data_IF_365233444526
#
_entry.id   IF_365233444526
#
_cell.length_a   1.000
_cell.length_b   1.000
_cell.length_c   1.000
_cell.angle_alpha   90.00
_cell.angle_beta   90.00
_cell.angle_gamma   90.00
#
_symmetry.space_group_name_H-M   'P 1'
#
loop_
_entity.id
_entity.type
_entity.pdbx_description
1 polymer ?
#
# COMPACT_ATOMS: atom_id res chain seq x y z
N UNK A 1 -8.15 47.69 48.63
CA UNK A 1 -8.86 47.28 47.52
C UNK A 1 -8.41 47.10 45.91
N UNK A 2 -7.48 45.85 46.07
CA UNK A 2 -6.59 45.67 44.72
C UNK A 2 -6.39 43.90 44.91
N UNK A 3 -6.77 43.04 44.79
CA UNK A 3 -6.64 41.86 44.64
C UNK A 3 -7.23 40.74 44.80
N UNK A 4 -7.66 40.50 43.31
CA UNK A 4 -8.80 39.34 42.86
C UNK A 4 -9.09 39.13 41.64
N UNK A 5 -8.13 39.19 40.61
CA UNK A 5 -8.05 39.30 38.83
C UNK A 5 -6.88 38.69 38.82
N UNK A 6 -5.88 37.78 39.29
CA UNK A 6 -5.08 37.13 39.02
C UNK A 6 -5.46 35.37 38.30
N UNK A 7 -6.49 34.68 39.36
CA UNK A 7 -6.55 33.47 39.18
C UNK A 7 -7.77 32.87 38.05
N UNK A 8 -8.20 33.55 37.60
CA UNK A 8 -9.46 33.46 36.76
C UNK A 8 -8.83 33.16 34.70
N UNK A 9 -7.74 33.70 34.37
CA UNK A 9 -6.79 33.64 33.10
C UNK A 9 -5.86 32.38 33.19
N UNK A 10 -5.60 32.45 33.86
CA UNK A 10 -4.09 30.75 33.95
C UNK A 10 -5.33 29.63 33.93
N UNK A 11 -6.18 29.92 34.62
CA UNK A 11 -7.43 28.33 34.58
C UNK A 11 -8.20 28.09 33.13
N UNK A 12 -8.19 29.24 32.43
CA UNK A 12 -9.31 29.23 31.71
C UNK A 12 -8.06 29.12 30.19
N UNK A 13 -7.23 29.30 30.32
CA UNK A 13 -6.24 28.99 29.45
C UNK A 13 -5.39 27.62 28.95
N UNK A 14 -5.38 27.26 30.46
CA UNK A 14 -4.74 25.60 31.18
C UNK A 14 -5.85 24.89 30.19
N UNK A 15 -7.31 25.01 30.90
CA UNK A 15 -8.69 24.10 30.55
C UNK A 15 -8.34 24.11 28.61
N UNK A 16 -8.82 25.41 28.21
CA UNK A 16 -8.27 25.43 26.62
C UNK A 16 -7.11 24.90 26.16
N UNK A 17 -6.33 24.55 26.40
CA UNK A 17 -5.21 24.42 25.89
C UNK A 17 -5.28 22.55 26.23
N UNK A 18 -6.03 22.00 27.39
CA UNK A 18 -6.42 20.67 27.50
C UNK A 18 -7.17 20.08 26.68
N UNK A 19 -8.00 21.05 26.48
CA UNK A 19 -9.24 20.48 25.62
C UNK A 19 -8.90 21.12 23.93
N UNK A 20 -8.03 21.39 23.79
CA UNK A 20 -7.54 21.49 22.18
C UNK A 20 -6.59 20.53 22.20
N UNK A 21 -5.47 20.09 23.11
CA UNK A 21 -5.25 18.84 22.75
C UNK A 21 -5.74 17.89 22.98
N UNK A 22 -6.72 17.08 23.32
CA UNK A 22 -7.94 16.27 23.50
C UNK A 22 -8.60 16.91 22.08
N UNK A 23 -8.88 17.30 21.22
CA UNK A 23 -9.41 17.66 20.17
C UNK A 23 -8.86 17.36 19.01
N UNK A 24 -7.11 17.74 19.12
CA UNK A 24 -6.08 17.05 18.29
C UNK A 24 -6.03 15.46 18.70
N UNK A 25 -6.24 15.17 19.58
CA UNK A 25 -5.58 13.43 19.77
C UNK A 25 -6.56 12.61 19.13
N UNK A 26 -7.89 13.07 19.36
CA UNK A 26 -9.11 12.68 18.70
C UNK A 26 -9.22 12.64 17.19
N UNK A 27 -8.38 13.73 16.72
CA UNK A 27 -8.68 14.19 15.19
C UNK A 27 -9.26 14.95 14.85
N UNK A 28 -10.33 15.60 15.75
CA UNK A 28 -11.36 16.70 15.65
C UNK A 28 -10.41 17.97 14.66
N UNK A 29 -9.27 17.87 15.23
CA UNK A 29 -8.22 19.56 15.10
C UNK A 29 -6.95 18.81 13.99
N UNK A 30 -6.03 19.62 13.29
CA UNK A 30 -5.18 19.33 12.97
C UNK A 30 -4.03 19.17 13.25
N UNK A 31 -3.23 18.16 13.18
CA UNK A 31 -2.01 18.16 14.29
C UNK A 31 -1.80 16.72 15.03
N UNK A 32 -2.39 15.69 14.60
CA UNK A 32 -2.49 14.73 15.60
C UNK A 32 -1.48 13.85 15.02
N UNK A 33 -0.85 13.47 13.67
CA UNK A 33 0.74 13.22 13.29
C UNK A 33 1.88 14.10 14.06
N UNK A 34 1.72 15.29 14.40
CA UNK A 34 2.31 15.96 15.25
C UNK A 34 2.62 15.43 16.52
N UNK A 35 1.52 15.54 17.08
CA UNK A 35 1.75 15.05 18.62
C UNK A 35 1.90 13.37 18.74
N UNK A 36 1.31 12.70 17.30
CA UNK A 36 2.00 11.03 17.37
C UNK A 36 3.55 10.59 17.75
N UNK A 37 4.44 11.36 16.83
CA UNK A 37 5.57 11.73 16.39
C UNK A 37 6.19 12.00 17.82
N UNK A 38 5.57 13.59 18.77
CA UNK A 38 6.10 13.88 19.97
C UNK A 38 5.74 12.43 21.43
N UNK A 39 5.12 12.38 21.22
CA UNK A 39 4.67 11.19 22.39
C UNK A 39 5.75 9.68 21.96
N UNK A 40 5.67 9.45 20.43
CA UNK A 40 6.79 8.32 20.50
C UNK A 40 5.05 7.38 19.42
N UNK A 41 3.99 7.53 19.53
CA UNK A 41 3.23 6.70 19.00
C UNK A 41 3.45 6.14 17.64
N UNK A 42 4.12 6.76 16.71
CA UNK A 42 4.82 7.10 15.41
C UNK A 42 6.26 5.57 15.77
N UNK A 43 6.71 5.45 16.98
CA UNK A 43 7.79 5.07 17.07
C UNK A 43 7.82 3.50 16.50
N UNK A 44 8.29 2.82 15.75
CA UNK A 44 8.36 1.49 15.46
C UNK A 44 9.63 1.31 15.31
N UNK A 45 10.07 -0.07 15.52
CA UNK A 45 11.46 -0.80 15.65
C UNK A 45 11.98 -1.11 14.12
N UNK A 46 12.87 -0.34 13.88
CA UNK A 46 13.59 -1.47 12.70
C UNK A 46 14.01 -2.61 11.97
N UNK A 47 13.23 -3.11 11.22
CA UNK A 47 13.20 -4.21 10.98
C UNK A 47 14.78 -4.90 10.70
N UNK A 48 15.23 -5.99 11.06
CA UNK A 48 16.64 -6.62 11.11
C UNK A 48 16.46 -7.59 9.71
N UNK A 49 17.24 -6.39 8.32
CA UNK A 49 16.78 -7.06 6.83
C UNK A 49 18.13 -8.22 6.62
N UNK A 50 17.74 -9.22 6.01
CA UNK A 50 19.32 -9.42 5.03
C UNK A 50 18.84 -10.36 4.16
N UNK A 51 19.63 -10.30 3.26
CA UNK A 51 19.23 -10.25 2.02
C UNK A 51 20.60 -11.66 1.50
N UNK A 52 20.26 -12.48 0.82
CA UNK A 52 20.62 -12.84 -0.42
C UNK A 52 21.63 -12.15 -0.98
N UNK A 53 22.68 -12.62 -2.23
CA UNK A 53 23.39 -12.31 -3.04
C UNK A 53 22.23 -11.37 -4.08
N UNK A 54 21.99 -9.91 -4.51
CA UNK A 54 21.05 -9.54 -5.16
C UNK A 54 21.17 -10.16 -6.94
N UNK A 55 19.98 -10.13 -7.19
CA UNK A 55 20.04 -10.94 -8.68
C UNK A 55 19.86 -9.39 -9.62
N UNK A 56 19.34 -10.00 -10.81
CA UNK A 56 19.21 -8.69 -12.02
C UNK A 56 18.13 -7.89 -12.11
N UNK A 57 18.29 -6.88 -12.29
CA UNK A 57 16.89 -5.80 -12.40
C UNK A 57 17.32 -4.57 -13.49
N UNK A 58 16.11 -4.36 -13.26
CA UNK A 58 16.04 -3.80 -15.37
C UNK A 58 15.42 -2.82 -15.06
N UNK A 59 15.46 -1.62 -15.28
CA UNK A 59 14.75 -0.44 -15.57
C UNK A 59 14.23 0.15 -17.08
N UNK A 60 12.88 0.31 -17.52
CA UNK A 60 12.27 0.86 -18.92
C UNK A 60 11.71 1.65 -19.25
N UNK A 61 10.97 1.60 -20.20
CA UNK A 61 9.89 2.81 -20.33
C UNK A 61 8.84 1.70 -21.57
N UNK A 62 7.36 2.01 -21.17
CA UNK A 62 6.86 1.54 -22.56
C UNK A 62 5.72 2.95 -22.52
N UNK A 63 5.00 3.17 -24.40
CA UNK A 63 4.12 4.01 -24.23
C UNK A 63 2.87 3.09 -23.52
N UNK A 64 2.02 3.48 -22.57
CA UNK A 64 0.73 2.79 -22.21
C UNK A 64 -0.37 3.65 -23.01
N UNK A 65 -1.37 2.93 -23.74
CA UNK A 65 -2.07 3.15 -24.61
C UNK A 65 -3.54 3.93 -23.47
N UNK A 66 -4.01 3.34 -22.17
CA UNK A 66 -4.22 3.22 -21.45
C UNK A 66 -4.35 4.77 -20.65
N UNK A 67 -2.56 5.29 -20.47
CA UNK A 67 -2.69 6.52 -19.60
C UNK A 67 -2.12 7.64 -20.91
N UNK A 68 -1.93 7.26 -22.19
CA UNK A 68 -1.74 7.88 -23.17
C UNK A 68 -0.29 8.97 -23.11
N UNK A 69 0.71 7.95 -22.48
CA UNK A 69 1.98 8.31 -21.87
C UNK A 69 3.11 7.42 -22.08
N UNK A 70 4.11 8.01 -22.08
CA UNK A 70 5.09 6.90 -21.67
C UNK A 70 5.37 6.67 -19.71
N UNK A 71 5.29 5.51 -19.58
CA UNK A 71 5.64 5.35 -17.87
C UNK A 71 6.58 4.36 -17.98
N UNK A 72 7.64 4.28 -16.69
CA UNK A 72 8.75 4.26 -16.48
C UNK A 72 8.05 2.59 -15.73
N UNK A 73 9.04 1.86 -16.01
CA UNK A 73 8.69 0.62 -14.75
C UNK A 73 10.15 -0.16 -14.44
N UNK A 74 10.26 -0.81 -13.48
CA UNK A 74 11.50 -2.19 -12.96
C UNK A 74 10.78 -3.42 -12.60
N UNK A 75 11.76 -3.86 -13.12
CA UNK A 75 11.77 -5.66 -12.81
C UNK A 75 12.55 -6.10 -12.39
N UNK A 76 12.72 -7.11 -11.02
CA UNK A 76 13.68 -7.40 -10.50
C UNK A 76 13.94 -9.01 -10.23
N UNK A 77 14.75 -9.84 -10.60
CA UNK A 77 14.69 -10.95 -10.70
C UNK A 77 15.22 -11.56 -9.30
N UNK A 78 14.90 -12.78 -8.79
CA UNK A 78 15.62 -13.27 -7.43
C UNK A 78 17.10 -13.32 -7.86
N UNK A 79 18.12 -13.95 -6.96
CA UNK A 79 19.48 -14.33 -7.17
C UNK A 79 19.43 -15.86 -7.93
N UNK A 80 20.20 -15.50 -8.60
CA UNK A 80 20.60 -17.10 -9.74
C UNK A 80 19.66 -16.87 -10.43
N UNK A 81 18.41 -15.64 -11.19
CA UNK A 81 17.30 -16.13 -11.92
C UNK A 81 17.73 -15.31 -12.60
N UNK A 82 16.60 -15.41 -14.20
CA UNK A 82 17.68 -14.28 -15.12
C UNK A 82 16.30 -14.14 -15.92
N UNK A 83 16.01 -13.11 -17.28
CA UNK A 83 15.15 -13.02 -17.66
C UNK A 83 15.13 -14.16 -18.84
N UNK A 84 13.70 -14.89 -19.00
CA UNK A 84 13.38 -15.91 -19.90
C UNK A 84 13.30 -16.87 -18.96
N UNK A 85 12.88 -16.82 -17.55
CA UNK A 85 12.58 -18.11 -17.20
C UNK A 85 11.23 -17.82 -16.58
N UNK A 86 10.49 -18.71 -16.51
CA UNK A 86 9.31 -18.76 -15.83
C UNK A 86 9.40 -18.35 -14.25
N UNK A 87 8.44 -17.86 -13.57
CA UNK A 87 8.15 -17.22 -12.33
C UNK A 87 7.34 -16.56 -11.95
N UNK A 88 6.50 -16.60 -10.75
CA UNK A 88 5.97 -15.89 -10.36
C UNK A 88 5.82 -14.56 -10.05
N UNK A 89 5.11 -13.79 -10.47
CA UNK A 89 5.03 -12.28 -10.01
C UNK A 89 4.80 -11.63 -9.18
N UNK A 90 5.06 -10.83 -7.88
CA UNK A 90 4.93 -9.34 -7.52
C UNK A 90 4.51 -8.25 -8.22
N UNK A 91 3.47 -8.07 -8.62
CA UNK A 91 3.37 -6.64 -8.90
C UNK A 91 3.00 -5.31 -7.98
N UNK A 92 4.60 -4.20 -7.28
CA UNK A 92 4.45 -3.53 -6.31
C UNK A 92 3.89 -2.15 -6.91
N UNK A 93 2.48 -2.42 -6.44
CA UNK A 93 1.85 -0.51 -6.57
C UNK A 93 2.39 0.71 -5.82
N UNK A 94 3.12 1.74 -5.92
CA UNK A 94 3.71 2.49 -5.43
C UNK A 94 2.72 3.36 -4.33
N UNK A 95 2.84 4.40 -3.57
CA UNK A 95 2.27 5.35 -2.83
C UNK A 95 2.02 6.50 -3.54
N UNK A 96 1.04 7.97 -2.94
CA UNK A 96 1.34 9.17 -3.61
C UNK A 96 2.80 9.66 -3.36
N UNK A 97 2.88 10.48 -4.92
CA UNK A 97 3.93 11.36 -4.67
C UNK A 97 5.40 10.20 -4.73
N UNK A 98 5.78 8.74 -5.27
CA UNK A 98 6.19 7.49 -5.96
C UNK A 98 6.12 7.52 -7.01
N UNK A 99 7.24 7.17 -7.47
CA UNK A 99 7.07 6.15 -8.93
C UNK A 99 7.62 4.74 -9.07
N UNK A 100 8.07 4.04 -9.90
CA UNK A 100 8.33 2.71 -10.35
C UNK A 100 9.90 2.28 -9.28
N UNK A 101 10.48 3.54 -9.31
CA UNK A 101 12.19 3.70 -8.14
C UNK A 101 11.96 3.30 -6.92
N UNK A 102 10.88 3.80 -6.52
CA UNK A 102 10.10 4.47 -4.84
C UNK A 102 9.63 3.76 -4.11
N UNK A 103 8.92 3.03 -5.00
CA UNK A 103 7.53 1.89 -4.56
C UNK A 103 8.03 1.33 -3.47
N UNK A 104 9.02 0.92 -2.71
CA UNK A 104 9.20 0.40 -1.19
C UNK A 104 10.15 1.33 -0.92
N UNK A 105 10.10 1.68 0.22
CA UNK A 105 10.85 2.56 1.36
C UNK A 105 11.93 1.25 2.33
N UNK A 106 12.76 1.74 2.12
CA UNK A 106 14.42 1.79 2.23
C UNK A 106 15.02 0.46 1.77
N UNK A 107 14.35 -0.01 0.89
CA UNK A 107 14.78 -1.18 -0.13
C UNK A 107 13.99 -0.51 -1.42
N UNK A 108 15.49 -1.51 -2.27
CA UNK A 108 15.40 -1.76 -3.79
C UNK A 108 14.23 -3.01 -4.02
N UNK A 109 13.71 -2.44 -5.15
CA UNK A 109 13.09 -3.92 -5.59
C UNK A 109 13.91 -5.22 -5.92
N UNK A 110 15.18 -4.68 -6.22
CA UNK A 110 16.08 -5.99 -6.24
C UNK A 110 16.53 -6.49 -5.05
N UNK A 111 16.88 -5.71 -3.55
CA UNK A 111 16.65 -6.29 -2.07
C UNK A 111 15.67 -7.02 -1.50
N UNK A 112 13.94 -6.24 -2.27
CA UNK A 112 12.64 -7.10 -2.42
C UNK A 112 12.97 -8.55 -2.10
N UNK A 113 13.29 -9.27 -3.34
CA UNK A 113 13.16 -10.44 -4.23
C UNK A 113 14.42 -11.35 -3.19
N UNK A 114 15.40 -10.70 -2.75
CA UNK A 114 16.38 -11.09 -2.54
C UNK A 114 16.04 -11.08 -0.55
N UNK A 115 15.67 -10.79 0.02
CA UNK A 115 15.08 -10.80 1.77
C UNK A 115 15.07 -12.15 1.64
N UNK A 116 15.68 -12.58 3.06
CA UNK A 116 15.97 -13.79 3.73
C UNK A 116 14.74 -13.69 5.35
N UNK A 117 14.00 -14.50 5.17
CA UNK A 117 13.30 -14.71 6.23
C UNK A 117 13.50 -15.95 7.14
N UNK A 118 14.27 -16.05 8.42
CA UNK A 118 15.05 -16.76 9.21
C UNK A 118 15.96 -17.73 8.70
N UNK A 119 16.79 -16.67 7.43
CA UNK A 119 17.93 -17.07 6.96
C UNK A 119 17.43 -17.81 5.51
N UNK A 120 16.54 -18.14 5.60
CA UNK A 120 16.31 -18.70 4.54
C UNK A 120 15.26 -17.71 3.05
N UNK A 121 15.77 -17.81 2.02
CA UNK A 121 15.04 -17.46 0.84
C UNK A 121 13.67 -17.93 0.67
N UNK A 122 12.80 -17.09 0.43
CA UNK A 122 11.27 -17.37 0.27
C UNK A 122 11.48 -18.05 -1.03
N UNK A 123 10.25 -18.48 -1.74
CA UNK A 123 9.99 -18.95 -2.79
C UNK A 123 10.49 -17.86 -3.70
N UNK A 124 11.47 -18.37 -5.03
CA UNK A 124 11.63 -17.47 -5.77
C UNK A 124 10.50 -16.88 -6.99
N UNK A 125 10.45 -14.96 -6.27
CA UNK A 125 9.78 -14.72 -7.38
C UNK A 125 10.01 -13.15 -7.95
N UNK A 126 9.53 -12.89 -9.73
CA UNK A 126 10.33 -11.40 -9.68
C UNK A 126 8.65 -10.26 -9.17
N UNK A 127 9.66 -9.01 -9.02
CA UNK A 127 8.85 -8.45 -8.54
C UNK A 127 8.90 -6.98 -9.73
N UNK A 128 7.76 -6.52 -10.12
CA UNK A 128 7.18 -5.30 -11.01
C UNK A 128 7.04 -3.97 -10.34
N UNK A 129 7.70 -2.93 -10.23
CA UNK A 129 7.07 -1.85 -10.18
C UNK A 129 6.70 -1.09 -11.15
N UNK A 130 5.50 -0.15 -11.38
CA UNK A 130 5.31 1.04 -12.67
C UNK A 130 4.96 2.30 -12.03
N UNK A 131 5.00 3.32 -13.11
CA UNK A 131 4.51 4.63 -12.51
C UNK A 131 2.71 4.89 -13.06
N UNK A 132 2.34 4.76 -11.26
CA UNK A 132 0.94 4.65 -11.67
C UNK A 132 0.60 6.36 -11.53
N UNK A 133 1.35 7.19 -11.60
CA UNK A 133 0.98 8.79 -10.94
C UNK A 133 0.21 9.05 -9.77
N UNK A 134 -0.50 9.75 -9.38
CA UNK A 134 -1.64 10.06 -8.07
C UNK A 134 -2.78 10.33 -7.73
N UNK A 135 -3.35 9.44 -8.89
CA UNK A 135 -4.72 9.43 -9.04
C UNK A 135 -5.46 7.97 -8.66
N UNK A 136 -4.79 7.64 -7.56
CA UNK A 136 -5.19 6.60 -6.78
C UNK A 136 -5.60 4.89 -7.33
N UNK A 137 -4.62 4.63 -8.33
CA UNK A 137 -4.87 3.79 -9.58
C UNK A 137 -6.31 3.76 -10.24
N UNK A 138 -6.72 4.24 -9.91
CA UNK A 138 -8.59 4.67 -10.42
C UNK A 138 -7.91 5.13 -11.57
N UNK A 139 -9.58 5.05 -12.79
CA UNK A 139 -9.53 5.52 -13.83
C UNK A 139 -9.93 6.93 -14.03
N UNK A 140 -9.53 7.79 -14.65
CA UNK A 140 -9.66 8.89 -15.20
C UNK A 140 -9.85 9.49 -16.37
N UNK A 141 -10.35 10.60 -16.55
CA UNK A 141 -10.44 11.15 -18.25
C UNK A 141 -9.47 11.34 -18.78
N UNK A 142 -9.19 9.82 -19.55
CA UNK A 142 -7.96 9.91 -20.50
C UNK A 142 -6.86 9.45 -19.76
N UNK A 143 -6.77 8.69 -18.73
CA UNK A 143 -5.41 8.62 -18.07
C UNK A 143 -5.93 6.86 -17.16
N UNK A 144 -5.97 6.13 -17.32
CA UNK A 144 -6.38 4.69 -16.60
C UNK A 144 -5.14 3.37 -16.47
N UNK A 145 -4.87 3.87 -15.01
CA UNK A 145 -3.64 3.76 -14.27
C UNK A 145 -4.10 1.86 -13.77
N UNK A 146 -5.25 1.56 -13.78
CA UNK A 146 -5.54 0.46 -13.62
C UNK A 146 -5.64 -0.65 -14.97
N UNK A 147 -6.14 0.23 -16.01
CA UNK A 147 -6.10 -0.70 -17.12
C UNK A 147 -4.92 -0.66 -17.70
N UNK A 148 -3.34 0.25 -17.13
CA UNK A 148 -2.27 -0.22 -17.82
C UNK A 148 -1.98 -1.21 -17.12
N UNK A 149 -2.14 -1.36 -15.76
CA UNK A 149 -1.66 -2.43 -15.33
C UNK A 149 -2.01 -3.65 -15.35
N UNK A 150 -3.33 -3.88 -15.77
CA UNK A 150 -3.70 -5.13 -15.92
C UNK A 150 -3.99 -5.76 -17.31
N UNK A 151 -3.73 -4.57 -18.35
CA UNK A 151 -4.20 -5.06 -20.05
C UNK A 151 -2.42 -4.93 -20.91
N UNK A 152 -1.85 -4.16 -19.84
CA UNK A 152 -0.44 -3.40 -20.39
C UNK A 152 0.57 -4.09 -19.91
N UNK A 153 0.72 -3.94 -18.81
CA UNK A 153 2.16 -4.45 -17.76
C UNK A 153 2.10 -6.20 -17.80
N UNK A 154 1.06 -6.06 -17.12
CA UNK A 154 1.10 -7.70 -16.68
C UNK A 154 0.82 -8.96 -18.14
N UNK A 155 0.52 -8.19 -18.80
CA UNK A 155 0.63 -9.05 -20.35
C UNK A 155 2.14 -9.27 -20.78
N UNK A 156 2.71 -7.58 -20.69
CA UNK A 156 4.12 -7.53 -20.82
C UNK A 156 5.28 -8.45 -19.97
N UNK A 157 4.83 -8.85 -18.57
CA UNK A 157 5.63 -9.29 -17.76
C UNK A 157 5.56 -10.84 -18.20
N UNK A 158 3.98 -11.17 -18.54
CA UNK A 158 4.13 -12.84 -18.88
C UNK A 158 4.64 -13.39 -20.11
N UNK A 159 4.75 -12.12 -21.42
CA UNK A 159 5.77 -12.36 -22.20
C UNK A 159 6.61 -12.50 -22.10
N UNK A 160 7.47 -12.20 -21.01
CA UNK A 160 8.83 -12.60 -20.33
C UNK A 160 8.89 -14.03 -19.90
N UNK A 161 7.88 -14.35 -19.55
CA UNK A 161 7.54 -15.88 -18.60
C UNK A 161 7.22 -15.64 -16.98
N UNK A 162 7.04 -13.76 -16.57
CA UNK A 162 6.68 -13.97 -15.46
C UNK A 162 5.39 -13.91 -15.34
N UNK A 163 4.81 -14.25 -14.20
CA UNK A 163 3.41 -14.31 -13.48
C UNK A 163 2.49 -15.43 -15.20
N UNK A 164 3.12 -16.55 -16.00
CA UNK A 164 1.97 -17.19 -16.91
C UNK A 164 1.75 -18.44 -15.83
N UNK A 165 0.22 -19.36 -16.49
CA UNK A 165 0.43 -20.23 -15.65
C UNK A 165 1.05 -21.00 -15.78
N UNK A 166 1.72 -22.14 -15.23
CA UNK A 166 0.63 -22.71 -13.71
C UNK A 166 1.36 -21.05 -12.66
N UNK A 167 2.49 -20.46 -13.16
CA UNK A 167 2.69 -19.23 -12.03
C UNK A 167 1.80 -18.22 -11.90
N UNK A 168 1.94 -17.89 -10.74
CA UNK A 168 0.87 -16.65 -10.41
C UNK A 168 1.00 -15.29 -10.06
N UNK A 169 0.24 -14.20 -9.69
CA UNK A 169 0.35 -13.24 -9.88
C UNK A 169 0.14 -12.69 -8.24
N UNK A 170 0.73 -12.24 -7.81
CA UNK A 170 0.18 -11.46 -6.53
C UNK A 170 0.40 -9.19 -6.64
N UNK A 171 -0.42 -9.13 -5.77
CA UNK A 171 -0.22 -7.59 -5.96
C UNK A 171 -0.22 -6.98 -4.66
N UNK A 172 1.06 -6.37 -4.13
CA UNK A 172 1.30 -5.52 -3.39
C UNK A 172 0.97 -4.15 -3.52
N UNK A 173 1.03 -3.23 -2.55
CA UNK A 173 1.43 -1.79 -2.37
C UNK A 173 0.93 -1.60 -0.86
N UNK A 174 1.89 0.27 -1.26
CA UNK A 174 1.60 0.50 0.42
C UNK A 174 0.98 1.92 0.21
N UNK A 175 0.15 2.45 0.79
CA UNK A 175 -0.65 3.84 0.97
C UNK A 175 -1.71 3.31 -0.12
N UNK A 176 -1.57 4.10 -1.16
CA UNK A 176 -2.09 4.41 -2.16
C UNK A 176 -1.95 3.09 -2.98
N UNK A 177 -1.13 2.85 -3.44
CA UNK A 177 -0.54 1.87 -3.62
C UNK A 177 -1.07 0.20 -3.09
N UNK A 178 -1.35 0.25 -1.92
CA UNK A 178 -2.23 -0.75 -0.86
C UNK A 178 -3.70 -1.05 -1.08
N UNK A 179 -4.63 0.31 -1.50
CA UNK A 179 -5.63 0.60 -1.88
C UNK A 179 -5.40 0.08 -3.23
N UNK A 180 -4.97 0.62 -4.29
CA UNK A 180 -4.97 0.22 -5.97
C UNK A 180 -4.53 -0.98 -5.78
N UNK A 181 -4.13 -1.36 -5.09
CA UNK A 181 -3.53 -3.29 -4.95
C UNK A 181 -4.94 -4.17 -4.55
N UNK A 182 -5.86 -4.08 -3.81
CA UNK A 182 -7.27 -4.11 -3.33
C UNK A 182 -8.02 -3.77 -4.61
N UNK A 183 -8.52 -2.19 -4.97
CA UNK A 183 -8.89 -2.40 -6.24
C UNK A 183 -8.77 -2.50 -7.46
N UNK A 184 -7.79 -3.14 -7.76
CA UNK A 184 -7.37 -3.94 -8.98
C UNK A 184 -7.75 -5.32 -8.68
N UNK A 185 -7.39 -6.25 -7.96
CA UNK A 185 -8.12 -7.48 -7.09
C UNK A 185 -9.68 -7.69 -7.22
N UNK A 186 -10.24 -6.89 -6.76
CA UNK A 186 -11.90 -6.79 -6.65
C UNK A 186 -12.28 -6.39 -8.20
N UNK A 187 -11.66 -5.42 -8.89
CA UNK A 187 -12.28 -6.27 -10.07
C UNK A 187 -11.87 -6.71 -11.49
N UNK A 188 -10.60 -7.65 -11.11
CA UNK A 188 -10.22 -9.11 -11.78
C UNK A 188 -10.25 -9.93 -11.46
N UNK A 189 -11.33 -10.67 -10.87
CA UNK A 189 -11.26 -11.79 -9.96
C UNK A 189 -10.55 -12.85 -10.69
N UNK A 190 -10.21 -13.89 -10.70
CA UNK A 190 -9.11 -14.72 -11.09
C UNK A 190 -7.60 -14.50 -11.72
N UNK A 191 -7.44 -13.30 -11.64
CA UNK A 191 -5.99 -12.40 -12.13
C UNK A 191 -5.14 -12.69 -11.05
N UNK A 192 -5.77 -12.70 -10.00
CA UNK A 192 -4.75 -12.38 -8.77
C UNK A 192 -4.94 -13.41 -8.02
N UNK A 193 -3.58 -14.01 -7.39
CA UNK A 193 -3.57 -15.28 -6.33
C UNK A 193 -3.78 -14.84 -5.06
N UNK A 194 -3.13 -13.71 -4.11
CA UNK A 194 -3.43 -13.14 -3.38
C UNK A 194 -2.67 -11.55 -3.15
N UNK A 195 -2.91 -11.14 -2.01
CA UNK A 195 -2.94 -9.28 -1.67
C UNK A 195 -2.38 -8.96 -0.69
N UNK A 196 -1.36 -8.20 -0.49
CA UNK A 196 -0.44 -7.62 0.41
C UNK A 196 -0.51 -6.27 0.76
N UNK A 197 -1.47 -5.56 1.43
CA UNK A 197 -1.40 -4.00 1.45
C UNK A 197 -1.02 -3.53 2.91
N UNK A 198 0.02 -2.70 2.68
CA UNK A 198 0.47 -2.38 3.43
C UNK A 198 -0.22 -0.42 3.94
N UNK A 199 -1.09 -0.58 5.03
CA UNK A 199 -1.62 0.80 5.16
C UNK A 199 -2.32 1.69 4.05
N UNK A 200 -3.25 0.60 3.83
CA UNK A 200 -3.66 1.20 2.26
C UNK A 200 -5.02 2.72 2.82
N UNK A 201 -4.45 3.25 1.66
CA UNK A 201 -5.51 4.70 1.84
C UNK A 201 -6.91 4.91 1.91
N UNK A 202 -7.42 3.95 2.44
CA UNK A 202 -8.99 3.85 2.19
C UNK A 202 -9.74 4.97 2.67
N UNK A 203 -10.80 5.41 1.85
CA UNK A 203 -11.64 6.57 2.32
C UNK A 203 -13.13 5.95 2.72
N UNK A 204 -13.61 6.45 3.66
CA UNK A 204 -14.43 6.35 4.53
C UNK A 204 -16.04 6.60 3.48
N UNK A 205 -15.41 8.19 2.46
CA UNK A 205 -16.39 8.30 1.92
C UNK A 205 -16.25 9.26 1.00
N UNK A 206 -16.31 9.83 -0.30
CA UNK A 206 -16.14 10.65 -1.45
C UNK A 206 -15.89 12.11 -1.03
N UNK A 207 -16.44 12.41 0.40
CA UNK A 207 -15.87 13.94 0.53
C UNK A 207 -14.84 13.81 1.80
N UNK A 208 -14.67 13.13 2.28
CA UNK A 208 -12.97 12.68 2.55
C UNK A 208 -11.85 12.73 1.61
N UNK A 209 -12.09 11.84 0.94
CA UNK A 209 -11.28 11.73 -0.40
C UNK A 209 -11.03 13.27 -0.90
N UNK A 210 -12.33 13.52 -1.16
CA UNK A 210 -11.79 14.94 -2.12
C UNK A 210 -11.53 16.53 -1.37
N UNK A 211 -11.88 16.16 -0.12
CA UNK A 211 -11.06 16.91 1.04
C UNK A 211 -9.32 16.70 1.13
N UNK A 212 -9.03 15.91 1.09
CA UNK A 212 -7.61 15.16 1.77
C UNK A 212 -6.77 15.19 -0.01
N UNK A 213 -7.59 14.90 -0.70
CA UNK A 213 -7.07 14.86 -2.13
C UNK A 213 -7.88 14.99 -2.98
N UNK A 214 -7.96 15.85 -4.25
CA UNK A 214 -9.30 16.06 -5.15
C UNK A 214 -9.16 15.33 -6.13
N UNK A 215 -7.95 15.10 -6.66
CA UNK A 215 -7.19 14.38 -7.97
C UNK A 215 -7.42 12.73 -7.62
N UNK A 216 -7.64 12.29 -6.03
CA UNK A 216 -8.34 10.86 -6.15
C UNK A 216 -9.26 10.17 -7.28
N UNK A 217 -10.04 10.65 -6.81
CA UNK A 217 -11.49 10.37 -7.88
C UNK A 217 -11.87 11.24 -8.40
N UNK A 218 -12.23 10.98 -9.94
CA UNK A 218 -12.74 11.94 -10.78
C UNK A 218 -14.21 12.71 -10.56
N UNK A 219 -15.02 11.95 -10.25
CA UNK A 219 -16.57 12.42 -8.88
C UNK A 219 -16.84 11.36 -8.04
N UNK A 220 -17.63 11.44 -7.49
CA UNK A 220 -18.35 10.75 -6.86
C UNK A 220 -19.02 9.09 -7.51
N UNK A 221 -19.07 8.96 -8.70
CA UNK A 221 -19.45 8.20 -8.86
C UNK A 221 -18.12 6.73 -9.45
N UNK A 222 -17.09 8.24 -9.30
CA UNK A 222 -15.89 7.34 -9.53
C UNK A 222 -15.10 6.26 -8.13
N UNK A 223 -15.82 7.53 -7.45
CA UNK A 223 -15.21 7.18 -5.78
C UNK A 223 -16.09 5.39 -5.79
N UNK A 224 -17.47 5.76 -6.23
CA UNK A 224 -18.16 3.94 -5.70
C UNK A 224 -17.84 3.19 -6.36
N UNK A 225 -17.57 3.44 -7.51
CA UNK A 225 -17.13 2.18 -8.36
C UNK A 225 -15.91 1.69 -8.14
N UNK A 226 -14.98 2.44 -6.95
CA UNK A 226 -13.60 2.22 -6.21
C UNK A 226 -13.43 1.98 -5.05
N UNK A 227 -14.64 1.92 -4.17
CA UNK A 227 -15.22 2.23 -3.06
C UNK A 227 -14.78 0.66 -2.47
N UNK A 228 -13.43 -0.07 -2.12
CA UNK A 228 -13.07 -1.36 -1.68
C UNK A 228 -13.65 -1.82 -0.54
N UNK A 229 -14.36 -0.83 0.57
CA UNK A 229 -15.23 -1.30 1.19
C UNK A 229 -16.72 -1.94 0.96
N UNK A 230 -17.05 -1.21 -0.07
CA UNK A 230 -18.73 -1.44 -0.48
C UNK A 230 -18.34 -2.73 -1.26
N UNK A 231 -16.98 -3.25 -2.07
CA UNK A 231 -16.44 -4.49 -2.48
C UNK A 231 -15.92 -5.48 -2.25
N UNK A 232 -15.82 -5.40 -1.09
CA UNK A 232 -14.57 -5.95 -0.34
C UNK A 232 -15.07 -8.08 -0.42
N UNK A 233 -16.40 -8.11 -0.63
CA UNK A 233 -17.08 -9.33 -1.09
C UNK A 233 -16.33 -10.01 -2.13
N UNK A 234 -15.60 -9.40 -2.63
CA UNK A 234 -15.33 -10.10 -4.41
C UNK A 234 -13.45 -10.63 -3.83
N UNK A 235 -13.05 -10.45 -2.50
CA UNK A 235 -12.22 -10.53 -2.43
C UNK A 235 -12.73 -12.02 -1.39
N UNK A 236 -13.18 -12.52 -1.69
CA UNK A 236 -13.60 -13.90 -1.34
C UNK A 236 -13.05 -15.28 -2.18
N UNK A 237 -12.11 -16.13 -1.32
CA UNK A 237 -11.34 -16.73 -1.67
C UNK A 237 -9.88 -16.48 -1.94
N UNK A 238 -9.76 -15.13 -2.21
CA UNK A 238 -8.47 -14.22 -2.67
C UNK A 238 -8.00 -14.45 -0.78
N UNK A 239 -6.58 -14.66 -0.80
CA UNK A 239 -5.79 -14.55 0.35
C UNK A 239 -5.33 -13.13 0.52
N UNK A 240 -5.50 -12.62 1.58
CA UNK A 240 -5.27 -11.20 1.64
C UNK A 240 -4.70 -10.46 2.89
N UNK A 241 -3.23 -9.83 2.64
CA UNK A 241 -3.15 -9.59 4.09
C UNK A 241 -3.53 -7.94 4.60
N UNK A 242 -3.48 -7.77 5.60
CA UNK A 242 -3.62 -6.18 5.75
C UNK A 242 -2.77 -5.75 6.88
N UNK A 243 -2.30 -4.13 6.85
CA UNK A 243 -1.36 -4.06 7.84
C UNK A 243 -2.11 -2.63 8.16
N UNK A 244 -2.15 -2.02 9.16
CA UNK A 244 -2.76 -0.63 9.81
C UNK A 244 -1.74 -0.15 10.95
N UNK A 245 -1.17 0.92 11.05
CA UNK A 245 -0.96 1.24 12.39
C UNK A 245 -2.05 1.97 13.05
N UNK A 246 -1.71 2.21 14.51
CA UNK A 246 -3.09 2.46 15.12
C UNK A 246 -3.28 4.23 15.02
N UNK A 247 -2.45 4.74 15.14
CA UNK A 247 -2.07 6.15 15.05
C UNK A 247 -2.41 6.38 13.42
N UNK A 248 -2.78 5.26 12.45
CA UNK A 248 -2.29 6.00 10.67
C UNK A 248 -4.14 6.76 10.61
N UNK A 249 -3.80 7.61 9.52
CA UNK A 249 -5.06 8.22 9.75
C UNK A 249 -6.09 7.85 8.43
N UNK A 250 -5.75 6.80 8.03
CA UNK A 250 -6.87 5.73 6.93
C UNK A 250 -6.86 4.72 7.75
N UNK A 251 -6.32 4.42 9.41
CA UNK A 251 -7.28 2.79 9.67
C UNK A 251 -8.21 3.15 9.92
N UNK A 252 -9.41 3.93 10.83
CA UNK A 252 -10.59 3.91 10.26
C UNK A 252 -11.27 3.06 8.91
N UNK A 253 -10.62 3.92 7.88
CA UNK A 253 -11.01 3.28 6.66
C UNK A 253 -10.55 1.62 6.80
N UNK A 254 -9.35 1.36 7.18
CA UNK A 254 -9.10 -0.08 6.58
C UNK A 254 -9.65 -1.02 7.84
N UNK A 255 -10.27 -0.46 9.03
CA UNK A 255 -10.82 -1.40 10.11
C UNK A 255 -12.71 -1.63 9.45
N UNK A 256 -12.90 -0.30 8.56
CA UNK A 256 -13.87 -0.65 7.93
C UNK A 256 -14.44 -1.42 6.90
N UNK A 257 -12.99 -1.82 5.85
CA UNK A 257 -12.76 -2.56 5.08
C UNK A 257 -12.84 -4.14 5.62
N UNK A 258 -11.80 -4.12 6.80
CA UNK A 258 -11.37 -5.44 7.46
C UNK A 258 -12.84 -5.68 7.90
N UNK A 259 -14.03 -5.45 8.36
CA UNK A 259 -15.27 -5.61 8.82
C UNK A 259 -16.49 -5.93 7.50
N UNK A 260 -16.15 -5.01 6.73
CA UNK A 260 -17.14 -5.57 5.27
C UNK A 260 -16.01 -6.92 4.48
N UNK A 261 -15.05 -7.65 4.87
CA UNK A 261 -14.41 -8.36 4.16
C UNK A 261 -14.45 -9.77 4.12
N UNK A 262 -14.15 -10.97 3.60
CA UNK A 262 -14.32 -12.47 3.82
C UNK A 262 -13.04 -12.44 5.02
N UNK A 263 -13.76 -13.70 6.03
CA UNK A 263 -12.81 -14.03 7.53
C UNK A 263 -11.79 -14.32 6.62
N UNK A 264 -11.12 -14.84 5.54
CA UNK A 264 -9.94 -15.42 5.17
C UNK A 264 -8.70 -14.22 4.92
N UNK A 265 -9.19 -12.68 5.82
CA UNK A 265 -8.59 -11.89 5.28
C UNK A 265 -7.40 -11.87 6.82
N UNK A 266 -5.87 -12.26 6.96
CA UNK A 266 -4.85 -11.78 7.58
C UNK A 266 -4.60 -10.19 8.10
N UNK A 267 -5.20 -9.99 9.40
CA UNK A 267 -4.90 -8.18 9.68
C UNK A 267 -3.75 -8.61 10.39
N UNK A 268 -3.34 -7.09 10.51
CA UNK A 268 -2.49 -6.62 11.22
C UNK A 268 -2.53 -5.22 11.73
N UNK A 269 -2.80 -5.16 12.81
CA UNK A 269 -2.84 -4.32 13.35
C UNK A 269 -1.86 -3.89 14.68
N UNK A 270 -1.28 -2.65 14.64
CA UNK A 270 -0.29 -2.33 15.27
C UNK A 270 -0.06 -0.68 15.69
N UNK A 271 0.77 -1.02 16.99
CA UNK A 271 1.49 0.51 16.94
C UNK A 271 2.11 1.32 16.01
N UNK A 272 2.06 2.04 15.57
CA UNK A 272 2.41 2.89 14.02
C UNK A 272 1.51 3.99 13.07
N UNK A 273 2.18 4.81 12.49
CA UNK A 273 1.42 5.60 11.98
C UNK A 273 1.90 5.64 10.23
N UNK A 274 1.10 6.79 9.77
CA UNK A 274 1.21 6.47 8.50
C UNK A 274 2.51 7.17 7.46
N UNK A 275 3.54 6.51 7.68
CA UNK A 275 4.94 6.97 7.48
C UNK A 275 6.32 5.89 7.28
N UNK A 276 7.10 6.02 6.87
CA UNK A 276 8.42 5.36 6.39
C UNK A 276 8.75 4.37 7.47
N UNK A 277 8.53 4.40 8.58
CA UNK A 277 9.30 3.35 9.75
C UNK A 277 8.29 2.61 9.51
N UNK A 278 7.22 2.83 10.01
CA UNK A 278 5.75 1.82 9.82
C UNK A 278 5.83 0.92 8.20
N UNK A 279 5.93 1.38 7.52
CA UNK A 279 6.13 0.54 6.12
C UNK A 279 7.56 0.21 5.68
N UNK A 280 8.37 0.36 5.92
CA UNK A 280 9.69 -0.60 6.31
C UNK A 280 9.14 -1.82 6.95
N UNK A 281 8.55 -1.20 8.45
CA UNK A 281 8.53 -2.37 9.26
C UNK A 281 7.57 -3.64 8.57
N UNK A 282 6.42 -3.33 7.85
CA UNK A 282 5.46 -4.12 7.05
C UNK A 282 5.90 -4.82 5.50
N UNK A 283 7.16 -4.17 5.25
CA UNK A 283 7.41 -5.26 3.67
C UNK A 283 7.89 -6.06 3.71
N UNK A 284 8.89 -6.70 4.50
CA UNK A 284 9.33 -7.91 4.66
C UNK A 284 8.30 -9.13 4.85
N UNK A 285 7.58 -9.06 5.89
CA UNK A 285 6.41 -9.97 6.04
C UNK A 285 5.35 -9.78 5.05
N UNK A 286 5.08 -8.83 4.68
CA UNK A 286 4.22 -9.05 3.21
C UNK A 286 5.13 -9.63 2.20
N UNK A 287 6.61 -9.33 1.95
CA UNK A 287 6.69 -10.39 1.17
C UNK A 287 6.98 -11.30 1.14
N UNK A 288 7.17 -12.11 2.76
CA UNK A 288 7.09 -13.30 2.80
C UNK A 288 5.51 -13.93 2.83
N UNK A 289 4.59 -13.02 3.08
CA UNK A 289 3.53 -13.50 3.01
C UNK A 289 3.07 -13.88 1.34
N UNK A 290 3.21 -13.48 0.40
CA UNK A 290 3.43 -13.08 -0.96
C UNK A 290 4.17 -14.54 -1.34
N UNK A 291 5.43 -14.51 -0.86
CA UNK A 291 6.43 -16.03 -1.44
C UNK A 291 5.50 -16.97 -0.26
N UNK A 292 4.98 -17.08 0.26
CA UNK A 292 3.91 -18.47 1.02
C UNK A 292 3.21 -19.34 0.39
N UNK A 293 2.56 -18.55 -0.43
CA UNK A 293 1.03 -18.30 -1.79
C UNK A 293 1.95 -19.12 -2.64
N UNK A 294 3.10 -18.98 -3.01
CA UNK A 294 3.46 -19.58 -4.55
C UNK A 294 4.13 -21.08 -4.33
N UNK A 295 3.82 -21.29 -3.10
CA UNK A 295 4.62 -22.84 -2.58
C UNK A 295 3.85 -23.87 -2.85
N UNK A 296 2.38 -23.23 -2.63
CA UNK A 296 0.98 -24.10 -2.38
C UNK A 296 0.19 -24.90 -3.80
N UNK A 297 0.58 -24.05 -4.98
CA UNK A 297 -0.18 -24.14 -6.10
C UNK A 297 0.89 -25.37 -7.18
N UNK A 298 1.93 -26.10 -6.49
CA UNK A 298 2.69 -27.23 -6.96
C UNK A 298 1.87 -28.46 -6.37
#
# INVERSE_FOLDING_TARGET
MLLTWIGGGVGAVAVAGVTGFELIDHGVLPGKQLLDRLDGACSVPAPRLSFAPLGASFSGRFYSKARRRHVGYTIAYPSGHHPGERLSLVVMLHGYGNDHTSALFGMTAAEAVALRFDGRLPYPVALVTVDGGNGYWNPHPGDDPMAMVVDELIPMCQKRGLGSAPEQILMMGISMGGYGALAITERNPGLVSAVAAISPAIWISYAQARAANPGAFASARSFAAGDVIAHADKLAGVPVRVASGYDDPFHPGVEAFVRAAPDSIKVVFSAGCHDEPYFLAQEPPSVAFAAHYFVRGG
#
